data_IF_184784695240
#
_entry.id   IF_184784695240
#
_cell.length_a   1.000
_cell.length_b   1.000
_cell.length_c   1.000
_cell.angle_alpha   90.00
_cell.angle_beta   90.00
_cell.angle_gamma   90.00
#
_symmetry.space_group_name_H-M   'P 1'
#
loop_
_entity.id
_entity.type
_entity.pdbx_description
1 polymer ?
#
# COMPACT_ATOMS: atom_id res chain seq x y z
N UNK A 1 -5.36 -9.34 3.22
CA UNK A 1 -5.71 -8.24 2.21
C UNK A 1 -7.54 -7.30 3.13
N UNK A 2 -7.57 -6.26 2.38
CA UNK A 2 -8.00 -4.97 2.83
C UNK A 2 -9.62 -4.89 2.10
N UNK A 3 -10.18 -4.22 3.13
CA UNK A 3 -11.64 -3.35 2.26
C UNK A 3 -11.42 -1.92 2.09
N UNK A 4 -11.30 -1.84 0.81
CA UNK A 4 -11.26 -0.93 0.38
C UNK A 4 -12.27 0.08 -0.37
N UNK A 5 -12.36 1.14 0.68
CA UNK A 5 -13.17 2.30 -0.20
C UNK A 5 -12.68 3.95 -0.25
N UNK A 6 -14.07 4.71 -1.32
CA UNK A 6 -13.37 5.79 -1.53
C UNK A 6 -14.54 6.57 -0.16
N UNK A 7 -14.05 7.39 0.33
CA UNK A 7 -14.75 8.54 1.08
C UNK A 7 -15.05 9.64 0.75
N UNK A 8 -15.99 10.23 0.49
CA UNK A 8 -16.11 11.32 0.30
C UNK A 8 -16.51 12.36 1.15
N UNK A 9 -15.58 13.53 1.65
CA UNK A 9 -15.58 14.37 2.83
C UNK A 9 -16.13 15.77 2.33
N UNK A 10 -16.71 16.01 3.62
CA UNK A 10 -17.60 17.48 3.74
C UNK A 10 -16.49 18.23 4.41
N UNK A 11 -16.17 19.32 4.01
CA UNK A 11 -15.47 20.19 5.05
C UNK A 11 -16.44 21.39 5.40
N UNK A 12 -16.67 21.84 6.35
CA UNK A 12 -17.38 23.45 6.88
C UNK A 12 -17.19 24.44 5.86
N UNK A 13 -15.81 24.49 5.31
CA UNK A 13 -15.66 25.82 4.62
C UNK A 13 -15.17 25.60 3.54
N UNK A 14 -15.12 26.20 2.60
CA UNK A 14 -14.85 25.96 1.37
C UNK A 14 -13.03 26.05 1.10
N UNK A 15 -12.47 24.88 1.52
CA UNK A 15 -10.81 24.68 1.34
C UNK A 15 -10.50 23.87 0.15
N UNK A 16 -10.31 25.06 -0.87
CA UNK A 16 -9.95 24.14 -1.89
C UNK A 16 -9.10 23.14 -2.13
N UNK A 17 -8.21 23.50 -0.91
CA UNK A 17 -6.48 22.55 -0.68
C UNK A 17 -6.83 21.06 0.32
N UNK A 18 -8.10 21.14 -0.01
CA UNK A 18 -8.37 19.63 1.37
C UNK A 18 -9.21 18.90 -0.11
N UNK A 19 -8.68 17.66 0.35
CA UNK A 19 -9.38 16.67 -0.66
C UNK A 19 -10.68 16.57 -0.43
N UNK A 20 -11.48 16.62 -1.31
CA UNK A 20 -12.55 16.25 -1.74
C UNK A 20 -13.38 14.24 -1.38
N UNK A 21 -12.11 13.41 -1.60
CA UNK A 21 -11.83 12.33 -1.36
C UNK A 21 -10.85 11.66 -0.94
N UNK A 22 -11.02 10.58 0.05
CA UNK A 22 -9.66 9.89 0.24
C UNK A 22 -10.30 8.39 -0.04
N UNK A 23 -9.02 7.60 -0.43
CA UNK A 23 -9.30 5.95 -0.40
C UNK A 23 -8.79 5.57 1.51
N UNK A 24 -9.67 4.65 1.51
CA UNK A 24 -9.34 4.16 3.19
C UNK A 24 -9.28 2.82 2.96
N UNK A 25 -8.02 2.18 3.43
CA UNK A 25 -8.01 0.79 3.43
C UNK A 25 -7.92 0.08 4.78
N UNK A 26 -9.07 -0.60 5.08
CA UNK A 26 -8.90 -1.29 6.53
C UNK A 26 -8.31 -2.99 6.30
N UNK A 27 -7.69 -3.51 6.97
CA UNK A 27 -7.37 -5.01 6.67
C UNK A 27 -8.39 -5.83 6.99
N UNK A 28 -9.05 -6.60 6.37
CA UNK A 28 -10.27 -7.60 6.47
C UNK A 28 -9.66 -9.01 6.14
N UNK A 29 -10.01 -9.54 7.11
CA UNK A 29 -9.55 -10.98 7.09
C UNK A 29 -10.40 -12.05 6.26
N UNK A 30 -11.84 -11.69 6.51
CA UNK A 30 -12.72 -12.57 5.85
C UNK A 30 -12.46 -12.23 4.28
N UNK A 31 -12.20 -10.80 3.72
CA UNK A 31 -11.59 -10.32 2.32
C UNK A 31 -10.33 -10.98 2.37
N UNK A 32 -9.82 -11.45 2.59
CA UNK A 32 -8.35 -11.95 2.56
C UNK A 32 -8.81 -13.17 2.32
N UNK A 33 -9.28 -14.41 3.07
CA UNK A 33 -9.84 -15.43 2.73
C UNK A 33 -10.54 -15.46 1.48
N UNK A 34 -11.30 -14.89 0.95
CA UNK A 34 -12.14 -14.89 -0.39
C UNK A 34 -11.06 -14.77 -1.04
N UNK A 35 -10.15 -13.84 -1.49
CA UNK A 35 -9.51 -13.24 -2.78
C UNK A 35 -8.35 -14.84 -2.83
N UNK A 36 -7.80 -15.27 -1.36
CA UNK A 36 -6.92 -16.76 -1.55
C UNK A 36 -7.88 -17.88 -1.87
N UNK A 37 -8.72 -17.66 -2.02
CA UNK A 37 -9.94 -19.07 -2.35
C UNK A 37 -9.95 -19.05 -3.65
N UNK A 38 -10.40 -17.48 -4.20
CA UNK A 38 -10.73 -17.38 -5.77
C UNK A 38 -9.17 -17.33 -6.51
N UNK A 39 -7.91 -17.27 -5.86
CA UNK A 39 -6.60 -18.15 -6.76
C UNK A 39 -6.53 -19.22 -6.84
N UNK A 40 -6.91 -19.96 -6.17
CA UNK A 40 -6.69 -21.40 -6.06
C UNK A 40 -5.69 -21.77 -5.46
N UNK A 41 -5.79 -20.86 -4.98
CA UNK A 41 -4.28 -21.40 -3.90
C UNK A 41 -4.94 -22.27 -2.63
N UNK A 42 -4.45 -23.50 -2.54
CA UNK A 42 -4.65 -24.83 -1.62
C UNK A 42 -4.28 -24.01 -0.26
N UNK A 43 -5.67 -23.91 0.46
CA UNK A 43 -5.70 -23.73 2.19
C UNK A 43 -4.91 -23.70 2.99
N UNK A 44 -3.75 -22.78 2.52
CA UNK A 44 -2.97 -22.00 3.84
C UNK A 44 -3.88 -20.95 3.96
N UNK A 45 -4.85 -20.85 4.72
CA UNK A 45 -5.51 -19.76 4.48
C UNK A 45 -4.86 -18.73 5.16
N UNK A 46 -5.23 -17.66 5.09
CA UNK A 46 -4.26 -16.21 5.28
C UNK A 46 -4.03 -16.27 6.61
N UNK A 47 -3.09 -16.55 7.42
CA UNK A 47 -2.57 -16.69 9.17
C UNK A 47 -2.83 -14.81 8.67
N UNK A 48 -3.72 -14.64 10.37
CA UNK A 48 -3.74 -13.29 10.93
C UNK A 48 -2.58 -12.41 10.78
N UNK A 49 -1.03 -13.52 11.04
CA UNK A 49 -0.12 -13.13 10.94
C UNK A 49 0.68 -12.48 9.66
N UNK A 50 0.25 -13.28 8.52
CA UNK A 50 0.11 -12.53 7.22
C UNK A 50 -0.48 -11.55 7.21
N UNK A 51 -1.62 -11.28 7.39
CA UNK A 51 -2.17 -10.18 7.11
C UNK A 51 -2.13 -9.13 8.06
N UNK A 52 -1.41 -8.95 9.59
CA UNK A 52 -0.97 -7.92 10.22
C UNK A 52 0.96 -7.78 9.44
N UNK A 53 1.32 -8.44 9.19
CA UNK A 53 2.95 -8.40 8.41
C UNK A 53 2.77 -7.35 7.17
N UNK A 54 1.78 -8.36 6.09
CA UNK A 54 1.39 -7.27 4.89
C UNK A 54 1.16 -5.57 5.42
N UNK A 55 -0.24 -5.72 6.40
CA UNK A 55 -0.74 -3.95 7.09
C UNK A 55 0.31 -2.95 7.46
N UNK A 56 0.68 -4.33 8.22
CA UNK A 56 1.84 -3.23 9.44
C UNK A 56 3.60 -2.76 8.49
N UNK A 57 3.67 -3.80 7.35
CA UNK A 57 4.97 -3.14 6.03
C UNK A 57 4.29 -2.04 5.48
N UNK A 58 2.94 -1.90 4.82
CA UNK A 58 2.61 -1.31 4.09
C UNK A 58 2.54 0.56 5.05
N UNK A 59 1.56 0.25 5.95
CA UNK A 59 1.48 1.29 7.10
C UNK A 59 3.21 1.85 7.36
N UNK A 60 3.69 1.43 7.70
CA UNK A 60 5.55 1.14 7.93
C UNK A 60 6.09 2.01 6.57
N UNK A 61 6.19 1.51 5.43
CA UNK A 61 6.44 1.91 4.58
C UNK A 61 6.16 3.58 3.71
N UNK A 62 4.80 3.82 3.79
CA UNK A 62 4.33 5.07 3.73
C UNK A 62 4.97 6.25 4.81
N UNK A 63 4.67 5.59 6.13
CA UNK A 63 5.47 6.84 6.62
C UNK A 63 6.60 7.17 6.28
N UNK A 64 7.51 6.06 6.40
CA UNK A 64 8.87 6.38 5.55
C UNK A 64 8.82 6.88 4.76
N UNK A 65 7.84 7.16 3.57
CA UNK A 65 8.22 7.47 2.46
C UNK A 65 7.79 9.54 2.83
N UNK A 66 6.75 9.24 3.49
CA UNK A 66 6.70 10.96 4.36
C UNK A 66 7.45 11.87 4.88
N UNK A 67 8.19 11.06 5.46
CA UNK A 67 9.41 11.04 6.32
C UNK A 67 11.37 11.29 5.25
N UNK A 68 11.13 10.92 4.33
CA UNK A 68 12.10 10.85 3.54
C UNK A 68 11.70 11.98 2.38
N UNK A 69 10.41 11.58 1.73
CA UNK A 69 9.53 12.96 0.85
C UNK A 69 10.88 12.74 -0.40
N UNK A 70 11.01 11.49 -1.04
CA UNK A 70 11.83 10.99 -2.39
C UNK A 70 11.21 11.86 -3.93
N UNK A 71 11.87 12.71 -4.41
CA UNK A 71 11.30 13.65 -5.42
C UNK A 71 10.95 12.45 -6.27
N UNK A 72 11.39 11.40 -6.62
CA UNK A 72 11.60 11.03 -7.82
C UNK A 72 10.40 9.66 -7.83
N UNK A 73 9.69 9.22 -6.57
CA UNK A 73 9.40 8.06 -6.42
C UNK A 73 7.68 8.25 -6.46
N UNK A 74 6.71 7.95 -7.03
CA UNK A 74 5.35 8.38 -7.11
C UNK A 74 4.80 7.21 -6.49
N UNK A 75 4.28 7.65 -5.38
CA UNK A 75 3.85 7.45 -3.87
C UNK A 75 2.35 8.02 -3.71
N UNK A 76 1.51 7.46 -2.82
CA UNK A 76 -0.10 8.04 -2.97
C UNK A 76 0.82 8.98 -1.50
N UNK A 77 0.01 10.50 -1.42
CA UNK A 77 -0.07 11.16 -0.10
C UNK A 77 -0.46 10.06 1.21
N UNK A 78 -0.59 10.30 2.40
CA UNK A 78 -0.84 9.44 3.33
C UNK A 78 -1.67 10.98 4.40
N UNK A 79 -2.94 10.79 4.47
CA UNK A 79 -3.10 11.57 5.07
C UNK A 79 -3.42 11.14 6.83
N UNK A 80 -3.82 9.34 6.75
CA UNK A 80 -3.48 9.03 8.31
C UNK A 80 -2.83 7.39 7.89
N UNK A 81 -2.39 6.82 8.93
CA UNK A 81 -1.84 5.41 8.81
C UNK A 81 -1.95 4.87 10.12
N UNK A 82 -2.67 3.77 10.66
CA UNK A 82 -2.51 3.44 11.70
C UNK A 82 -2.13 1.61 12.00
N UNK A 83 -1.61 1.19 12.75
CA UNK A 83 -1.01 0.02 12.93
C UNK A 83 -2.15 -1.32 13.06
N UNK A 84 -1.71 -2.54 12.63
CA UNK A 84 -3.02 -3.77 12.72
C UNK A 84 -3.13 -3.96 14.13
N UNK A 85 -2.21 -3.66 15.24
CA UNK A 85 -2.61 -3.49 16.27
C UNK A 85 -3.41 -2.49 17.24
N UNK A 86 -4.16 -1.64 16.51
CA UNK A 86 -4.40 -0.43 16.98
C UNK A 86 -5.78 -0.85 17.37
N UNK A 87 -6.94 0.09 17.85
CA UNK A 87 -8.18 -0.24 17.98
C UNK A 87 -8.77 0.17 16.09
N UNK A 88 -8.40 0.85 15.29
CA UNK A 88 -8.81 0.85 13.57
C UNK A 88 -7.68 0.99 13.57
N UNK A 89 -7.24 -0.29 13.09
CA UNK A 89 -6.23 -0.62 11.61
C UNK A 89 -6.49 0.00 10.34
N UNK A 90 -5.87 1.43 10.04
CA UNK A 90 -6.74 1.81 8.44
C UNK A 90 -5.22 2.39 7.92
N UNK A 91 -5.38 2.59 6.61
CA UNK A 91 -4.58 3.58 5.80
C UNK A 91 -5.12 4.61 5.03
N UNK A 92 -5.51 5.93 4.88
CA UNK A 92 -5.78 6.53 4.57
C UNK A 92 -5.01 7.50 3.79
N UNK A 93 -5.79 7.46 2.69
CA UNK A 93 -4.53 7.85 1.41
C UNK A 93 -5.21 8.94 0.32
N UNK A 94 -4.62 9.27 -0.83
CA UNK A 94 -4.96 10.06 -1.84
C UNK A 94 -5.78 9.45 -2.90
N UNK A 95 -7.11 10.18 -3.34
CA UNK A 95 -7.91 9.49 -4.39
C UNK A 95 -7.06 9.59 -5.44
N UNK A 96 -6.18 8.78 -6.45
CA UNK A 96 -6.44 9.06 -7.81
C UNK A 96 -7.30 8.51 -8.66
N UNK A 97 -8.39 9.82 -8.74
CA UNK A 97 -9.46 9.82 -9.39
C UNK A 97 -9.56 9.68 -11.30
N UNK A 98 -8.31 9.87 -11.47
CA UNK A 98 -7.90 9.68 -13.08
C UNK A 98 -6.75 9.13 -13.29
N UNK A 99 -6.89 7.59 -12.49
CA UNK A 99 -6.18 6.48 -12.69
C UNK A 99 -6.97 5.55 -13.53
N UNK A 100 -6.87 4.39 -14.00
CA UNK A 100 -7.33 3.59 -14.45
C UNK A 100 -6.35 1.88 -13.96
N UNK A 101 -6.95 1.11 -13.75
CA UNK A 101 -6.07 0.03 -13.66
C UNK A 101 -5.82 -0.62 -15.07
N UNK A 102 -4.28 -1.04 -15.23
CA UNK A 102 -3.98 -1.56 -16.97
C UNK A 102 -4.38 -3.06 -16.64
N UNK A 103 -4.85 -4.04 -17.58
CA UNK A 103 -4.84 -5.40 -17.47
C UNK A 103 -3.62 -5.90 -18.41
N UNK A 104 -2.52 -6.49 -17.15
CA UNK A 104 -1.75 -6.77 -17.85
C UNK A 104 -1.72 -8.19 -19.08
N UNK A 105 -2.78 -8.39 -18.60
CA UNK A 105 -3.08 -9.79 -19.98
C UNK A 105 -2.77 -9.62 -21.15
N UNK A 106 -3.88 -8.23 -21.40
CA UNK A 106 -3.61 -7.29 -22.64
C UNK A 106 -2.37 -6.43 -22.78
N UNK A 107 -1.20 -6.85 -22.16
CA UNK A 107 0.17 -6.29 -22.13
C UNK A 107 0.20 -5.09 -22.08
N UNK A 108 1.75 -4.43 -21.78
CA UNK A 108 1.81 -2.92 -21.17
C UNK A 108 2.58 -2.38 -23.08
N UNK A 109 2.50 -1.28 -23.07
CA UNK A 109 2.91 -0.39 -24.23
C UNK A 109 4.17 0.16 -23.42
N UNK A 110 5.19 0.28 -24.98
CA UNK A 110 6.54 0.58 -24.42
C UNK A 110 6.67 1.38 -23.52
N UNK A 111 5.91 2.67 -23.29
CA UNK A 111 5.88 3.63 -22.47
C UNK A 111 5.74 3.43 -20.80
N UNK A 112 4.44 2.79 -21.07
CA UNK A 112 4.54 1.87 -20.02
C UNK A 112 5.72 1.36 -18.72
N UNK A 113 6.16 0.56 -19.65
CA UNK A 113 6.98 -0.64 -19.53
C UNK A 113 8.04 0.38 -18.94
N UNK A 114 8.67 1.61 -19.84
CA UNK A 114 9.81 2.41 -19.20
C UNK A 114 9.44 3.29 -18.21
N UNK A 115 8.06 3.50 -17.99
CA UNK A 115 7.52 4.37 -16.74
C UNK A 115 7.75 3.53 -15.43
N UNK A 116 7.37 2.22 -16.00
CA UNK A 116 7.40 1.20 -14.44
C UNK A 116 8.80 0.83 -14.52
N UNK A 117 9.36 1.05 -14.90
CA UNK A 117 11.38 0.55 -14.82
C UNK A 117 11.74 1.78 -14.14
N UNK A 118 11.47 3.17 -14.86
CA UNK A 118 12.07 3.84 -14.16
C UNK A 118 11.48 4.16 -12.64
N UNK A 119 10.15 4.31 -12.41
CA UNK A 119 10.18 4.08 -10.93
C UNK A 119 10.45 2.71 -10.05
N UNK A 120 10.74 1.56 -10.28
CA UNK A 120 11.81 0.18 -10.01
C UNK A 120 13.27 0.92 -9.64
N UNK A 121 13.76 1.63 -10.98
CA UNK A 121 14.97 1.89 -10.74
C UNK A 121 15.10 3.27 -9.44
N UNK A 122 14.36 4.22 -9.77
CA UNK A 122 14.46 5.16 -8.56
C UNK A 122 14.02 4.18 -7.05
N UNK A 123 13.63 3.75 -6.79
CA UNK A 123 12.77 2.83 -5.69
C UNK A 123 14.04 1.48 -5.06
N UNK A 124 14.93 1.56 -6.64
CA UNK A 124 16.39 0.65 -5.74
C UNK A 124 17.11 1.60 -5.35
N UNK A 125 16.99 2.94 -5.94
CA UNK A 125 18.41 3.89 -6.00
C UNK A 125 17.92 4.58 -4.61
N UNK A 126 16.62 5.10 -4.51
CA UNK A 126 16.40 4.85 -2.69
C UNK A 126 16.75 4.31 -1.68
N UNK A 127 16.42 2.52 -2.04
CA UNK A 127 16.68 1.73 -0.82
C UNK A 127 18.12 2.28 -0.92
N UNK A 128 18.95 1.49 -1.76
CA UNK A 128 20.86 2.11 -1.47
C UNK A 128 21.20 3.39 -0.57
N UNK A 129 20.12 4.27 -1.04
CA UNK A 129 20.82 5.50 -0.63
C UNK A 129 20.14 5.71 1.09
N UNK A 130 19.30 4.88 1.41
CA UNK A 130 18.31 5.11 2.74
C UNK A 130 18.11 3.99 3.48
N UNK A 131 19.43 4.24 4.11
CA UNK A 131 19.64 2.43 4.66
C UNK A 131 18.12 2.31 5.90
N UNK A 132 17.62 3.30 6.11
CA UNK A 132 16.59 3.50 7.49
C UNK A 132 14.97 2.66 7.01
N UNK A 133 14.91 2.03 5.79
CA UNK A 133 14.30 1.45 6.13
C UNK A 133 14.15 -0.36 6.46
N UNK A 134 15.98 -0.36 6.44
CA UNK A 134 16.22 -2.14 6.88
C UNK A 134 15.68 -2.34 8.53
N UNK A 135 15.67 -1.19 10.02
CA UNK A 135 15.09 -0.84 10.59
C UNK A 135 14.24 -1.37 10.82
N UNK A 136 13.18 -0.24 9.90
CA UNK A 136 11.79 0.17 10.20
C UNK A 136 10.91 -0.91 9.77
N UNK A 137 11.29 -1.53 8.58
CA UNK A 137 10.39 -2.70 7.16
C UNK A 137 11.12 -4.34 7.85
N UNK A 138 12.54 -4.52 8.41
CA UNK A 138 13.00 -5.96 8.59
C UNK A 138 12.50 -6.84 9.22
N UNK A 139 11.35 -6.31 10.61
CA UNK A 139 10.47 -7.24 11.59
C UNK A 139 9.56 -7.28 10.72
N UNK A 140 8.90 -6.91 10.17
CA UNK A 140 7.46 -7.86 9.56
C UNK A 140 7.78 -7.95 8.10
N UNK A 141 8.74 -7.95 7.47
CA UNK A 141 9.45 -8.40 6.11
C UNK A 141 9.85 -10.11 6.54
N UNK A 142 10.60 -10.26 7.39
CA UNK A 142 10.79 -11.43 7.78
C UNK A 142 9.58 -12.21 8.22
N UNK A 143 8.53 -11.84 9.11
CA UNK A 143 7.41 -12.43 9.30
C UNK A 143 6.63 -12.52 7.68
N UNK A 144 6.41 -11.92 6.84
CA UNK A 144 5.88 -12.19 5.33
C UNK A 144 6.96 -13.41 4.99
N UNK A 145 8.09 -13.25 4.87
CA UNK A 145 9.18 -14.11 3.88
C UNK A 145 8.86 -15.93 4.49
N UNK A 146 8.91 -16.01 6.12
CA UNK A 146 8.77 -16.88 6.65
C UNK A 146 7.41 -17.76 6.54
N UNK A 147 6.68 -16.93 5.29
CA UNK A 147 4.97 -17.71 5.61
C UNK A 147 4.74 -17.99 3.96
N UNK A 148 5.81 -17.58 3.10
CA UNK A 148 5.68 -17.86 1.94
C UNK A 148 6.94 -19.44 1.34
N UNK A 149 7.56 -19.53 2.65
CA UNK A 149 8.32 -20.75 2.53
C UNK A 149 7.52 -22.58 2.76
#
# INVERSE_FOLDING_TARGET
>A
MSVIRRVWLEWDSDRSELPKSVIVKIPCPTAANNTFEASGATTIGVSDTFLKASHGLESKFYRLMQDEKPKNLLVPTIYASEGFDSQQPVIVMQDYRNCFLVDLVKGLSEKQLFAIAEQLANLQVFSIKNRKWTNVLRKDERSVLQLTL
#
